data_IF_702619793615
#
_entry.id   IF_702619793615
#
_cell.length_a   1.000
_cell.length_b   1.000
_cell.length_c   1.000
_cell.angle_alpha   90.00
_cell.angle_beta   90.00
_cell.angle_gamma   90.00
#
_symmetry.space_group_name_H-M   'P 1'
#
loop_
_entity.id
_entity.type
_entity.pdbx_description
1 polymer ?
#
# COMPACT_ATOMS: atom_id res chain seq x y z
N UNK A 1 18.26 22.58 -30.08
CA UNK A 1 17.44 22.44 -29.19
C UNK A 1 16.49 21.30 -29.62
N UNK A 2 16.06 20.99 -31.19
CA UNK A 2 15.07 20.10 -31.44
C UNK A 2 15.76 19.03 -32.08
N UNK A 3 16.91 19.04 -32.38
CA UNK A 3 17.77 17.87 -32.42
C UNK A 3 18.37 17.09 -31.56
N UNK A 4 18.50 17.51 -30.53
CA UNK A 4 18.69 16.63 -29.10
C UNK A 4 17.67 15.98 -28.29
N UNK A 5 16.01 15.95 -29.20
CA UNK A 5 15.23 14.93 -28.90
C UNK A 5 15.11 14.06 -29.51
N UNK A 6 15.28 13.54 -31.18
CA UNK A 6 15.67 13.40 -31.82
C UNK A 6 16.51 11.86 -31.66
N UNK A 7 17.79 12.44 -31.05
CA UNK A 7 18.76 11.14 -30.68
C UNK A 7 18.17 10.22 -29.46
N UNK A 8 17.17 11.00 -28.51
CA UNK A 8 17.16 10.26 -27.69
C UNK A 8 16.15 9.43 -28.24
N UNK A 9 15.27 9.33 -29.19
CA UNK A 9 14.09 8.53 -29.51
C UNK A 9 14.84 7.25 -30.14
N UNK A 10 16.14 7.45 -30.59
CA UNK A 10 16.96 6.90 -31.23
C UNK A 10 17.58 5.81 -30.26
N UNK A 11 17.58 6.28 -28.97
CA UNK A 11 17.99 4.84 -28.36
C UNK A 11 17.05 4.03 -27.78
N UNK A 12 15.32 4.58 -27.57
CA UNK A 12 14.48 4.26 -28.10
C UNK A 12 14.03 2.82 -28.78
N UNK A 13 14.51 2.59 -29.88
CA UNK A 13 14.37 1.98 -31.41
C UNK A 13 15.61 1.12 -31.16
N UNK A 14 16.09 0.38 -30.22
CA UNK A 14 16.76 -1.17 -29.90
C UNK A 14 15.80 -2.13 -29.96
N UNK A 15 16.36 -2.95 -30.59
CA UNK A 15 14.61 -4.46 -30.80
C UNK A 15 15.04 -5.54 -30.19
N UNK A 16 15.83 -5.19 -28.86
CA UNK A 16 15.47 -6.01 -27.71
C UNK A 16 15.05 -5.86 -26.07
N UNK A 17 14.25 -4.39 -26.58
CA UNK A 17 13.67 -3.89 -25.17
C UNK A 17 12.15 -4.15 -24.81
N UNK A 18 11.46 -5.18 -24.40
CA UNK A 18 10.04 -4.87 -23.96
C UNK A 18 10.30 -4.00 -22.50
N UNK A 19 9.91 -2.76 -23.18
CA UNK A 19 9.79 -1.68 -22.32
C UNK A 19 8.75 -2.07 -21.29
N UNK A 20 8.25 -2.55 -20.11
CA UNK A 20 7.49 -3.20 -19.31
C UNK A 20 6.49 -1.87 -19.55
N UNK A 21 5.00 -2.56 -19.40
CA UNK A 21 4.04 -1.65 -19.53
C UNK A 21 3.86 -0.11 -18.26
N UNK A 22 3.64 0.84 -19.09
CA UNK A 22 4.18 1.81 -18.21
C UNK A 22 3.73 1.77 -16.58
N UNK A 23 2.42 1.55 -17.04
CA UNK A 23 1.49 1.29 -15.48
C UNK A 23 2.64 0.06 -14.48
N UNK A 24 3.54 -0.79 -14.90
CA UNK A 24 4.01 -1.84 -14.31
C UNK A 24 5.26 -0.76 -13.65
N UNK A 25 6.10 0.39 -14.76
CA UNK A 25 6.92 0.92 -14.35
C UNK A 25 6.59 1.44 -13.15
N UNK A 26 5.41 2.46 -13.33
CA UNK A 26 5.07 3.36 -12.32
C UNK A 26 5.44 2.69 -10.83
N UNK A 27 4.16 1.15 -11.16
CA UNK A 27 4.39 0.33 -10.16
C UNK A 27 5.30 0.11 -9.71
N UNK A 28 6.68 -0.28 -9.85
CA UNK A 28 7.93 -0.66 -9.17
C UNK A 28 8.55 0.92 -8.85
N UNK A 29 8.60 1.68 -9.41
CA UNK A 29 8.84 2.81 -8.89
C UNK A 29 8.53 3.12 -7.70
N UNK A 30 6.88 3.11 -7.58
CA UNK A 30 6.06 3.43 -6.76
C UNK A 30 6.49 2.51 -5.17
N UNK A 31 6.65 0.83 -5.68
CA UNK A 31 6.99 0.10 -4.60
C UNK A 31 8.26 0.03 -4.31
N UNK A 32 9.31 0.43 -5.00
CA UNK A 32 10.54 1.10 -4.17
C UNK A 32 10.92 1.95 -3.03
N UNK A 33 10.08 3.54 -3.99
CA UNK A 33 9.63 4.68 -2.97
C UNK A 33 9.39 4.30 -1.67
N UNK A 34 8.39 3.73 -1.56
CA UNK A 34 7.03 3.02 -0.48
C UNK A 34 7.91 2.02 0.56
N UNK A 35 9.02 1.19 -0.15
CA UNK A 35 10.26 0.23 0.38
C UNK A 35 11.44 1.43 1.34
N UNK A 36 11.66 2.31 0.75
CA UNK A 36 12.72 3.26 0.93
C UNK A 36 11.81 4.52 1.99
N UNK A 37 11.24 4.75 1.92
CA UNK A 37 10.43 5.18 2.94
C UNK A 37 9.33 4.89 4.33
N UNK A 38 9.70 3.65 4.20
CA UNK A 38 9.13 2.60 5.44
C UNK A 38 10.24 2.18 6.32
N UNK A 39 11.28 2.23 5.56
CA UNK A 39 12.87 1.57 6.12
C UNK A 39 12.76 2.31 7.21
N UNK A 40 12.55 2.36 8.56
CA UNK A 40 13.47 3.11 9.70
C UNK A 40 15.05 2.73 9.91
N UNK A 41 16.08 3.90 9.46
CA UNK A 41 17.29 3.31 9.98
C UNK A 41 17.33 3.82 11.75
N UNK A 42 17.07 2.71 12.15
CA UNK A 42 17.35 2.83 13.51
C UNK A 42 16.73 1.86 14.33
N UNK A 43 17.68 0.66 14.56
CA UNK A 43 17.61 -0.03 15.90
C UNK A 43 17.80 -1.40 15.25
N UNK A 44 19.53 -1.67 16.30
CA UNK A 44 20.41 -2.72 16.12
C UNK A 44 19.19 -4.08 16.84
N UNK A 45 19.24 -4.96 15.77
CA UNK A 45 19.12 -6.35 15.64
C UNK A 45 19.76 -7.40 16.63
N UNK A 46 19.37 -7.55 17.77
CA UNK A 46 19.98 -8.65 18.56
C UNK A 46 18.93 -9.42 18.44
N UNK A 47 19.95 -11.08 17.61
CA UNK A 47 19.16 -11.99 17.07
C UNK A 47 18.57 -12.50 18.91
N UNK A 48 17.31 -13.34 17.95
CA UNK A 48 17.20 -14.24 18.78
C UNK A 48 16.30 -15.73 18.14
N UNK A 49 16.96 -16.64 18.65
CA UNK A 49 17.40 -17.63 18.20
C UNK A 49 16.17 -18.55 17.30
N UNK A 50 16.69 -19.31 16.09
CA UNK A 50 15.56 -20.11 15.28
C UNK A 50 15.13 -21.12 15.76
N UNK A 51 13.32 -21.13 16.12
CA UNK A 51 12.99 -22.23 16.18
C UNK A 51 12.90 -23.30 14.92
N UNK A 52 12.64 -24.70 14.93
CA UNK A 52 12.75 -25.71 14.08
C UNK A 52 11.76 -25.56 12.45
N UNK A 53 12.60 -25.49 11.08
CA UNK A 53 11.62 -25.63 10.11
C UNK A 53 11.44 -26.67 9.58
N UNK A 54 10.15 -27.47 10.41
CA UNK A 54 9.00 -28.34 9.58
C UNK A 54 9.09 -28.06 8.25
N UNK A 55 9.72 -29.61 7.51
CA UNK A 55 9.76 -29.51 5.90
C UNK A 55 7.96 -29.75 5.52
N UNK A 56 7.16 -29.96 6.03
CA UNK A 56 5.90 -30.29 5.98
C UNK A 56 4.79 -29.10 6.37
N UNK A 57 5.12 -27.67 6.02
CA UNK A 57 4.22 -26.97 6.42
C UNK A 57 3.85 -26.60 5.06
N UNK A 58 2.41 -26.03 5.24
CA UNK A 58 1.60 -25.36 3.71
C UNK A 58 2.45 -24.31 3.35
N UNK A 59 3.10 -23.63 4.22
CA UNK A 59 4.06 -22.26 3.61
C UNK A 59 5.20 -23.02 3.07
N UNK A 60 5.61 -23.73 2.50
CA UNK A 60 6.64 -24.08 1.35
C UNK A 60 5.97 -24.24 0.26
N UNK A 61 4.82 -24.16 0.05
CA UNK A 61 3.92 -23.96 -1.39
C UNK A 61 3.31 -22.76 -1.68
N UNK A 62 3.73 -21.86 -1.19
CA UNK A 62 3.54 -20.25 -1.12
C UNK A 62 5.04 -20.35 -1.92
N UNK A 63 5.23 -19.84 -3.05
CA UNK A 63 6.41 -19.91 -4.05
C UNK A 63 6.93 -18.15 -3.72
N UNK A 64 8.16 -17.90 -3.60
CA UNK A 64 9.14 -16.83 -3.42
C UNK A 64 8.20 -15.38 -3.22
N UNK A 65 8.37 -14.95 -1.92
CA UNK A 65 7.44 -14.06 -2.27
C UNK A 65 7.40 -12.92 -2.56
N UNK A 66 6.17 -12.91 -3.60
CA UNK A 66 5.85 -11.52 -4.47
C UNK A 66 6.37 -10.70 -3.96
N UNK A 67 7.54 -9.58 -5.24
CA UNK A 67 8.04 -8.65 -4.99
C UNK A 67 7.71 -7.52 -4.08
N UNK A 68 6.88 -7.87 -3.46
CA UNK A 68 5.65 -6.57 -2.70
C UNK A 68 5.56 -7.14 -1.20
N UNK A 69 6.29 -7.41 -0.52
CA UNK A 69 6.29 -8.04 0.61
C UNK A 69 6.46 -6.66 1.23
N UNK A 70 5.77 -6.15 1.60
CA UNK A 70 5.64 -4.42 2.41
C UNK A 70 5.89 -5.02 3.33
N UNK A 71 7.41 -5.16 4.66
CA UNK A 71 7.94 -5.58 5.84
C UNK A 71 7.02 -5.53 6.59
N UNK A 72 6.94 -6.98 7.47
CA UNK A 72 5.75 -6.93 8.04
C UNK A 72 5.63 -6.12 9.51
N UNK A 73 6.69 -5.02 9.45
CA UNK A 73 6.57 -4.15 10.72
C UNK A 73 6.77 -2.71 9.95
N UNK A 74 6.20 -2.41 8.88
CA UNK A 74 6.14 -1.46 8.14
C UNK A 74 4.70 -0.67 8.19
N UNK A 75 4.92 0.45 7.77
CA UNK A 75 3.28 1.11 8.03
C UNK A 75 2.62 0.90 7.20
N UNK A 76 2.96 0.34 6.00
CA UNK A 76 2.01 -0.19 4.97
C UNK A 76 1.57 -1.94 5.03
N UNK A 77 2.46 -2.45 6.13
CA UNK A 77 2.35 -3.61 6.20
C UNK A 77 1.05 -3.82 7.27
N UNK A 78 1.54 -2.99 8.47
CA UNK A 78 0.67 -2.91 9.71
C UNK A 78 -1.10 -2.72 8.95
N UNK A 79 -0.85 -1.42 8.58
CA UNK A 79 -2.39 -1.37 8.13
C UNK A 79 -3.14 -2.14 7.17
N UNK A 80 -1.87 -3.03 6.10
CA UNK A 80 -2.65 -4.00 4.82
C UNK A 80 -2.82 -5.31 6.38
N UNK A 81 -2.41 -5.90 6.94
CA UNK A 81 -2.90 -7.06 7.99
C UNK A 81 -4.09 -6.46 8.73
N UNK A 82 -4.09 -5.43 9.47
CA UNK A 82 -5.50 -4.97 9.93
C UNK A 82 -6.49 -5.15 9.02
N UNK A 83 -6.30 -4.57 7.93
CA UNK A 83 -7.53 -4.87 6.48
C UNK A 83 -7.84 -5.74 6.55
N UNK A 84 -6.45 -7.21 6.04
CA UNK A 84 -7.06 -8.46 6.09
C UNK A 84 -7.58 -8.91 7.15
N UNK A 85 -7.42 -9.01 8.69
CA UNK A 85 -7.86 -9.39 9.42
C UNK A 85 -9.46 -8.20 9.93
N UNK A 86 -9.55 -7.66 9.10
CA UNK A 86 -11.37 -6.88 9.32
C UNK A 86 -11.98 -8.10 8.32
N UNK A 87 -11.50 -8.29 7.19
CA UNK A 87 -11.82 -8.62 5.80
C UNK A 87 -11.93 -10.09 5.91
N UNK A 88 -11.63 -10.64 6.40
CA UNK A 88 -11.46 -12.47 6.40
C UNK A 88 -12.65 -12.67 7.71
N UNK A 89 -13.07 -12.03 8.41
CA UNK A 89 -14.41 -12.54 9.28
C UNK A 89 -15.80 -10.92 9.59
N UNK A 90 -17.05 -11.55 8.93
CA UNK A 90 -17.99 -10.46 9.13
C UNK A 90 -17.79 -10.21 10.08
N UNK A 91 -18.10 -10.95 11.33
CA UNK A 91 -17.73 -10.29 12.55
C UNK A 91 -16.91 -9.28 13.04
N UNK A 92 -15.48 -9.40 12.75
CA UNK A 92 -14.79 -8.49 12.93
C UNK A 92 -14.55 -6.79 11.93
N UNK A 93 -15.11 -7.34 11.06
CA UNK A 93 -16.09 -6.37 10.02
C UNK A 93 -17.09 -5.25 10.77
N UNK A 94 -17.82 -5.75 11.25
CA UNK A 94 -18.88 -4.95 11.77
C UNK A 94 -18.17 -4.38 13.09
N UNK A 95 -17.59 -5.53 13.83
CA UNK A 95 -17.29 -4.49 15.67
C UNK A 95 -16.57 -3.63 14.76
N UNK A 96 -15.27 -3.43 13.65
CA UNK A 96 -15.00 -2.77 13.56
C UNK A 96 -15.76 -1.47 12.83
N UNK A 97 -16.55 -1.82 12.15
CA UNK A 97 -17.64 -0.59 11.46
C UNK A 97 -18.41 0.24 12.75
N UNK A 98 -18.96 -0.96 14.09
CA UNK A 98 -19.52 0.37 15.01
C UNK A 98 -18.60 0.89 15.49
N UNK A 99 -16.87 0.72 15.57
CA UNK A 99 -15.91 1.75 16.33
C UNK A 99 -16.36 3.01 15.52
N UNK A 100 -16.20 2.62 14.19
CA UNK A 100 -16.23 3.75 13.02
C UNK A 100 -17.45 4.66 13.43
N UNK A 101 -18.51 4.24 13.60
CA UNK A 101 -19.83 4.31 13.46
C UNK A 101 -20.11 5.03 15.53
N UNK A 102 -19.25 4.90 16.30
CA UNK A 102 -18.81 5.43 17.32
C UNK A 102 -17.74 6.65 17.52
N UNK A 103 -16.66 6.61 16.57
CA UNK A 103 -15.53 7.93 16.91
C UNK A 103 -16.35 8.46 15.32
N UNK A 104 -16.97 8.57 14.75
CA UNK A 104 -17.54 9.53 13.81
C UNK A 104 -18.86 9.72 13.83
N UNK A 105 -19.26 11.13 14.31
CA UNK A 105 -20.65 11.33 14.22
C UNK A 105 -21.01 11.09 13.14
N UNK A 106 -22.97 10.80 13.03
CA UNK A 106 -23.55 10.00 11.84
C UNK A 106 -23.39 10.97 10.70
N UNK A 107 -23.86 12.31 10.81
CA UNK A 107 -23.74 12.96 9.53
C UNK A 107 -22.55 13.55 7.87
N UNK A 108 -22.02 12.62 8.15
CA UNK A 108 -20.74 12.16 6.96
C UNK A 108 -21.01 10.77 6.56
N UNK A 109 -20.90 10.25 5.13
CA UNK A 109 -21.18 9.16 4.94
C UNK A 109 -20.18 8.39 4.97
N UNK A 110 -19.61 8.34 5.91
CA UNK A 110 -18.14 7.54 6.45
C UNK A 110 -19.21 6.15 7.40
N UNK A 111 -20.03 6.52 7.53
CA UNK A 111 -21.03 5.01 8.26
C UNK A 111 -21.25 4.20 7.39
N UNK A 112 -20.18 3.31 7.04
CA UNK A 112 -20.03 1.69 7.05
C UNK A 112 -18.58 1.40 6.10
N UNK A 113 -17.84 2.53 6.16
CA UNK A 113 -16.03 2.26 5.52
C UNK A 113 -15.64 1.68 6.27
N UNK A 114 -14.91 0.10 5.88
CA UNK A 114 -14.09 -0.44 6.64
C UNK A 114 -12.44 -0.18 5.94
N UNK A 115 -11.43 -0.69 5.79
CA UNK A 115 -10.27 -0.70 5.66
C UNK A 115 -10.35 -1.62 4.18
N UNK A 116 -9.38 -1.00 2.98
CA UNK A 116 -9.11 -1.49 1.94
C UNK A 116 -8.50 -2.46 2.04
N UNK A 117 -8.48 -3.67 1.55
CA UNK A 117 -7.28 -4.57 1.48
C UNK A 117 -6.34 -4.28 -0.21
N UNK A 118 -5.38 -4.60 0.13
CA UNK A 118 -4.11 -4.46 -0.97
C UNK A 118 -4.31 -5.69 -1.81
N UNK A 119 -4.12 -4.68 -3.31
CA UNK A 119 -4.41 -5.78 -4.66
C UNK A 119 -2.84 -5.89 -5.26
N UNK A 120 -2.18 -6.77 -4.49
CA UNK A 120 -0.82 -7.00 -4.62
C UNK A 120 -0.56 -6.33 -6.72
N UNK A 121 -1.45 -7.01 -7.46
CA UNK A 121 -1.50 -6.78 -8.80
C UNK A 121 -1.91 -4.98 -9.29
N UNK A 122 -2.63 -4.94 -8.78
CA UNK A 122 -3.05 -3.25 -8.86
C UNK A 122 -2.58 -2.10 -8.08
N UNK A 123 -1.48 -1.39 -9.24
CA UNK A 123 -0.27 -0.55 -8.49
C UNK A 123 -1.15 0.55 -7.05
N UNK A 124 -2.30 1.30 -7.52
CA UNK A 124 -3.11 1.87 -7.50
C UNK A 124 -3.54 1.21 -5.75
N UNK A 125 -3.60 0.41 -5.49
CA UNK A 125 -4.39 -0.14 -3.90
C UNK A 125 -3.40 0.17 -2.83
N UNK A 126 -2.33 0.33 -2.92
CA UNK A 126 -1.68 0.60 -2.09
C UNK A 126 -1.85 2.81 -1.52
N UNK A 127 -1.94 3.13 -2.89
CA UNK A 127 -2.91 4.60 -2.51
C UNK A 127 -4.02 4.57 -1.72
N UNK A 128 -4.86 3.85 -2.49
CA UNK A 128 -6.40 4.00 -2.06
C UNK A 128 -6.39 2.75 -0.56
N UNK A 129 -5.79 2.30 0.31
CA UNK A 129 -5.80 1.68 1.30
C UNK A 129 -4.59 2.61 2.22
N UNK A 130 -3.94 3.62 1.80
CA UNK A 130 -3.54 4.67 3.16
C UNK A 130 -4.20 5.85 2.93
N UNK A 131 -4.84 6.24 2.15
CA UNK A 131 -6.48 7.20 1.92
C UNK A 131 -7.76 6.56 2.75
N UNK A 132 -7.93 5.35 2.93
CA UNK A 132 -8.80 5.09 3.67
C UNK A 132 -8.12 4.83 5.18
N UNK A 133 -7.35 4.43 5.88
CA UNK A 133 -6.33 4.53 6.36
C UNK A 133 -6.43 5.83 7.47
N UNK A 134 -6.04 6.79 6.47
CA UNK A 134 -5.69 8.28 6.91
C UNK A 134 -7.36 8.74 7.46
N UNK A 135 -8.83 8.37 6.34
CA UNK A 135 -9.94 8.87 6.50
C UNK A 135 -10.49 7.83 8.30
N UNK A 136 -9.93 6.97 8.07
CA UNK A 136 -10.08 6.36 9.83
C UNK A 136 -9.64 6.29 10.58
N UNK A 137 -8.14 7.18 10.84
CA UNK A 137 -7.47 7.41 11.56
C UNK A 137 -7.90 6.92 13.02
N UNK A 138 -8.97 7.47 13.48
CA UNK A 138 -9.50 7.83 15.11
C UNK A 138 -10.35 6.64 15.12
N UNK A 139 -10.66 5.87 14.59
CA UNK A 139 -11.52 4.92 14.41
C UNK A 139 -10.63 3.60 14.26
N UNK A 140 -9.27 3.55 13.58
CA UNK A 140 -8.31 2.36 14.04
C UNK A 140 -7.24 2.53 15.10
N UNK A 141 -6.87 3.59 15.38
CA UNK A 141 -6.01 3.62 17.13
C UNK A 141 -7.48 3.05 17.73
N UNK A 142 -8.18 3.39 17.87
CA UNK A 142 -8.76 3.48 19.02
C UNK A 142 -9.64 1.65 19.10
N UNK A 143 -9.74 0.97 17.77
CA UNK A 143 -9.86 -0.66 17.59
C UNK A 143 -8.79 -1.45 17.86
N UNK A 144 -7.47 -0.58 17.65
CA UNK A 144 -6.07 -0.86 18.27
C UNK A 144 -5.93 -0.88 19.50
N UNK A 145 -6.34 0.11 20.12
CA UNK A 145 -6.22 -0.11 21.41
C UNK A 145 -6.31 -1.27 22.35
N UNK A 146 -7.17 -2.51 22.40
CA UNK A 146 -7.00 -3.54 23.19
C UNK A 146 -5.36 -4.13 23.02
N UNK A 147 -4.79 -5.19 23.78
CA UNK A 147 -3.62 -5.84 24.14
C UNK A 147 -3.58 -6.78 22.63
N UNK A 148 -4.81 -7.36 22.62
CA UNK A 148 -4.67 -8.55 21.93
C UNK A 148 -4.97 -7.76 19.76
N UNK A 149 -4.63 -6.51 19.94
CA UNK A 149 -4.72 -5.84 18.66
C UNK A 149 -3.51 -5.31 18.52
N UNK A 150 -2.69 -4.73 19.48
CA UNK A 150 -1.70 -3.72 19.37
C UNK A 150 -0.84 -3.95 18.90
N UNK A 151 -0.16 -5.22 18.18
CA UNK A 151 0.43 -5.50 17.25
C UNK A 151 0.42 -4.67 15.39
N UNK A 152 -1.30 -4.30 15.26
CA UNK A 152 -1.40 -3.27 14.18
C UNK A 152 -1.36 -2.11 14.58
N UNK A 153 -0.91 -1.36 15.97
CA UNK A 153 -1.62 -0.17 15.83
C UNK A 153 -0.08 0.42 15.56
N UNK A 154 -0.44 1.77 15.11
CA UNK A 154 0.61 2.68 14.51
C UNK A 154 1.09 3.54 15.65
N UNK A 155 2.02 4.16 15.89
CA UNK A 155 2.51 5.45 16.49
C UNK A 155 2.04 6.99 15.80
N UNK A 156 2.02 7.76 16.80
CA UNK A 156 1.60 8.84 16.08
C UNK A 156 2.67 9.91 14.50
N UNK A 157 4.11 9.42 14.66
CA UNK A 157 5.17 9.44 14.10
C UNK A 157 4.85 9.05 12.85
N UNK A 158 4.21 6.95 12.80
CA UNK A 158 4.01 6.26 11.66
C UNK A 158 2.79 7.19 11.17
N UNK A 159 1.69 7.72 11.93
CA UNK A 159 0.98 8.26 10.99
C UNK A 159 1.36 9.29 10.07
N UNK A 160 2.20 10.05 10.54
CA UNK A 160 2.89 11.32 10.00
C UNK A 160 3.92 10.99 8.47
N UNK A 161 4.16 9.93 8.84
CA UNK A 161 4.74 8.96 7.46
C UNK A 161 3.81 8.59 6.47
N UNK A 162 2.48 8.49 7.04
CA UNK A 162 2.22 7.29 6.13
C UNK A 162 1.00 8.13 5.32
N UNK A 163 0.87 9.52 6.10
CA UNK A 163 0.59 10.82 5.02
C UNK A 163 1.47 11.41 4.58
N UNK A 164 2.46 11.05 4.62
CA UNK A 164 3.95 11.94 3.64
C UNK A 164 4.18 10.47 2.33
N UNK A 165 3.65 9.18 2.50
CA UNK A 165 3.74 8.45 1.51
C UNK A 165 1.83 8.59 0.61
N UNK A 166 0.87 8.56 1.52
CA UNK A 166 -0.09 9.21 0.60
C UNK A 166 -0.09 10.61 -0.20
N UNK A 167 1.26 11.49 0.30
CA UNK A 167 0.77 12.78 -0.47
C UNK A 167 1.91 12.17 -1.73
N UNK A 168 2.84 11.63 -1.59
CA UNK A 168 3.59 11.06 -2.88
C UNK A 168 3.30 10.12 -3.72
N UNK A 169 1.99 9.41 -3.05
CA UNK A 169 1.39 8.57 -3.88
C UNK A 169 0.08 9.18 -5.02
N UNK A 170 -0.27 10.39 -4.65
CA UNK A 170 -1.32 11.49 -5.08
C UNK A 170 -0.99 11.50 -6.43
N UNK A 171 0.09 12.49 -6.66
CA UNK A 171 0.39 12.58 -8.24
C UNK A 171 0.03 11.55 -9.51
N UNK A 172 0.77 10.47 -8.76
CA UNK A 172 1.14 9.30 -9.47
C UNK A 172 -0.48 8.65 -9.86
N UNK A 173 -1.16 8.62 -8.71
CA UNK A 173 -2.57 8.03 -8.95
C UNK A 173 -3.76 9.12 -10.06
N UNK A 174 -3.60 10.34 -9.77
CA UNK A 174 -4.31 10.87 -10.39
C UNK A 174 -3.54 11.10 -12.19
N UNK A 175 -2.55 11.34 -12.79
CA UNK A 175 -1.75 10.99 -13.53
C UNK A 175 -2.54 9.73 -14.39
N UNK A 176 -2.30 8.60 -13.55
CA UNK A 176 -3.09 7.40 -14.03
C UNK A 176 -4.65 7.74 -14.37
N UNK A 177 -5.59 7.88 -13.34
CA UNK A 177 -6.96 8.60 -13.63
C UNK A 177 -6.96 9.00 -15.12
N UNK A 178 -5.79 10.14 -14.97
CA UNK A 178 -6.25 10.99 -16.32
C UNK A 178 -5.41 9.93 -17.97
N UNK A 179 -4.32 9.61 -17.59
CA UNK A 179 -4.00 8.28 -18.60
C UNK A 179 -5.27 7.57 -19.23
N UNK A 180 -5.47 6.11 -18.20
CA UNK A 180 -6.47 5.42 -18.03
C UNK A 180 -8.09 5.39 -17.76
N UNK A 181 -8.09 6.50 -17.76
CA UNK A 181 -9.77 7.31 -17.68
C UNK A 181 -10.23 8.06 -18.51
N UNK A 182 -9.32 8.36 -19.37
CA UNK A 182 -9.98 8.85 -20.61
C UNK A 182 -10.39 7.76 -21.80
N UNK A 183 -11.40 7.86 -21.62
CA UNK A 183 -12.03 6.86 -23.03
C UNK A 183 -11.50 7.98 -24.38
N UNK A 184 -10.79 8.72 -24.55
CA UNK A 184 -10.19 9.20 -25.53
C UNK A 184 -8.80 9.38 -25.76
N UNK A 185 -8.27 9.02 -26.92
CA UNK A 185 -6.82 8.79 -26.92
C UNK A 185 -6.11 10.27 -26.48
N UNK A 186 -5.34 10.36 -26.23
CA UNK A 186 -4.12 11.67 -25.81
C UNK A 186 -3.29 11.48 -26.16
N UNK A 187 -3.56 10.95 -27.93
CA UNK A 187 -2.59 11.16 -28.85
C UNK A 187 -2.96 12.03 -29.93
N UNK A 188 -2.58 13.15 -30.11
CA UNK A 188 -2.85 14.23 -30.88
C UNK A 188 -2.60 15.60 -30.50
N UNK A 189 -1.55 16.09 -30.63
CA UNK A 189 -0.91 17.26 -31.35
C UNK A 189 0.41 17.25 -31.32
#
# INVERSE_FOLDING_TARGET
MALEIESIYSCLCSKDHAVGCMANTIHLSACDVLKALGSDTGDTSTPVDHEDLNPMAISSLIGPPNDLNLQYNSITGKISQLASYLCHSPQRREKFIKTVNLVYDTDKPINAKTLLLQVPTQWNSNYKMLNRALDLKAAYNHFCTPNSLASYSLSHLKWEKAKVMFLFLQPLYEATLLICGSSYPIINQ
#
